data_IF_676615448478
#
_entry.id   IF_676615448478
#
_cell.length_a   1.000
_cell.length_b   1.000
_cell.length_c   1.000
_cell.angle_alpha   90.00
_cell.angle_beta   90.00
_cell.angle_gamma   90.00
#
_symmetry.space_group_name_H-M   'P 1'
#
loop_
_entity.id
_entity.type
_entity.pdbx_description
1 polymer ?
#
# COMPACT_ATOMS: atom_id res chain seq x y z
N UNK A 1 63.64 25.70 25.72
CA UNK A 1 63.27 26.82 25.10
C UNK A 1 61.77 26.21 25.05
N UNK A 2 60.69 26.92 25.78
CA UNK A 2 59.15 26.59 26.12
C UNK A 2 58.54 27.81 25.34
N UNK A 3 58.19 27.42 24.34
CA UNK A 3 57.10 27.84 23.30
C UNK A 3 55.84 27.66 24.06
N UNK A 4 55.50 28.90 24.61
CA UNK A 4 53.76 28.78 24.99
C UNK A 4 52.87 28.72 23.99
N UNK A 5 52.08 28.07 23.40
CA UNK A 5 51.32 27.69 22.11
C UNK A 5 49.79 29.21 22.90
N UNK A 6 49.89 29.90 22.55
CA UNK A 6 48.28 30.92 23.25
C UNK A 6 47.28 30.04 22.48
N UNK A 7 46.59 29.26 23.17
CA UNK A 7 45.29 28.25 22.76
C UNK A 7 44.29 29.51 23.07
N UNK A 8 43.76 30.02 21.58
CA UNK A 8 42.92 31.14 21.67
C UNK A 8 41.51 30.02 21.88
N UNK A 9 40.64 30.09 22.95
CA UNK A 9 39.30 29.39 22.99
C UNK A 9 38.32 30.04 22.31
N UNK A 10 37.30 29.54 22.29
CA UNK A 10 36.21 29.94 21.44
C UNK A 10 35.12 31.40 21.96
N UNK A 11 34.75 32.25 21.71
CA UNK A 11 34.20 33.19 21.95
C UNK A 11 32.56 32.90 22.37
N UNK A 12 32.06 33.55 23.10
CA UNK A 12 30.46 33.28 23.31
C UNK A 12 29.71 33.68 22.31
N UNK A 13 30.20 34.42 21.59
CA UNK A 13 29.18 35.03 20.11
C UNK A 13 29.75 33.99 18.72
N UNK A 14 30.43 33.51 19.12
CA UNK A 14 30.84 32.29 17.94
C UNK A 14 29.79 31.24 18.47
N UNK A 15 29.46 30.76 19.44
CA UNK A 15 28.84 29.34 20.35
C UNK A 15 27.06 30.13 19.85
N UNK A 16 27.43 31.65 20.20
CA UNK A 16 25.56 31.62 19.93
C UNK A 16 25.21 32.06 18.49
N UNK A 17 26.27 32.37 17.80
CA UNK A 17 25.97 32.24 15.97
C UNK A 17 25.75 31.24 16.01
N UNK A 18 26.08 30.01 16.20
CA UNK A 18 26.11 28.71 15.87
C UNK A 18 24.29 28.35 16.34
N UNK A 19 24.68 28.38 17.56
CA UNK A 19 23.46 27.85 17.80
C UNK A 19 21.84 28.56 17.08
N UNK A 20 22.19 29.60 17.19
CA UNK A 20 21.13 30.43 16.46
C UNK A 20 20.80 29.93 14.71
N UNK A 21 22.11 29.76 14.10
CA UNK A 21 21.71 29.31 13.28
C UNK A 21 21.19 27.71 12.88
N UNK A 22 21.64 26.62 13.89
CA UNK A 22 21.08 25.35 13.82
C UNK A 22 19.81 25.03 14.56
N UNK A 23 19.15 26.59 15.22
CA UNK A 23 17.82 26.71 15.34
C UNK A 23 16.89 26.91 14.34
N UNK A 24 17.63 27.38 13.33
CA UNK A 24 17.52 27.82 12.48
C UNK A 24 16.93 27.08 11.58
N UNK A 25 17.76 26.16 10.92
CA UNK A 25 17.90 25.05 10.45
C UNK A 25 16.84 23.73 10.86
N UNK A 26 16.73 23.50 12.29
CA UNK A 26 16.20 22.77 12.72
C UNK A 26 14.53 22.91 12.25
N UNK A 27 14.37 24.10 12.14
CA UNK A 27 12.90 24.29 12.27
C UNK A 27 12.73 24.20 10.54
N UNK A 28 13.40 24.30 9.63
CA UNK A 28 13.18 23.43 8.08
C UNK A 28 12.69 22.15 8.01
N UNK A 29 13.88 21.83 8.66
CA UNK A 29 14.16 19.84 8.01
C UNK A 29 13.24 18.88 8.53
N UNK A 30 12.90 19.20 10.08
CA UNK A 30 11.46 18.16 10.44
C UNK A 30 10.59 18.37 9.70
N UNK A 31 9.67 18.98 9.33
CA UNK A 31 8.60 18.64 8.52
C UNK A 31 8.61 18.22 7.38
N UNK A 32 9.76 17.88 6.16
CA UNK A 32 9.86 17.36 5.22
C UNK A 32 9.90 16.30 5.30
N UNK A 33 10.12 15.33 6.44
CA UNK A 33 10.94 13.99 6.85
C UNK A 33 9.77 12.82 6.71
N UNK A 34 8.29 13.70 7.27
CA UNK A 34 7.02 12.62 7.52
C UNK A 34 6.56 12.52 5.80
N UNK A 35 6.48 13.55 4.77
CA UNK A 35 5.74 13.54 3.71
C UNK A 35 6.12 12.31 3.01
N UNK A 36 7.34 12.22 2.51
CA UNK A 36 8.70 11.28 1.87
C UNK A 36 8.45 10.25 2.50
N UNK A 37 7.89 10.12 3.61
CA UNK A 37 8.10 8.87 4.24
C UNK A 37 6.33 7.80 3.74
N UNK A 38 5.58 9.06 3.72
CA UNK A 38 3.98 8.25 3.13
C UNK A 38 4.13 7.82 2.07
N UNK A 39 4.37 8.95 0.97
CA UNK A 39 4.50 8.60 -0.33
C UNK A 39 5.04 7.25 -0.36
N UNK A 40 6.24 7.16 -0.07
CA UNK A 40 6.83 5.91 0.04
C UNK A 40 6.28 4.68 0.25
N UNK A 41 5.44 4.81 1.15
CA UNK A 41 4.72 3.51 1.59
C UNK A 41 3.36 3.50 0.55
N UNK A 42 2.83 4.50 0.17
CA UNK A 42 1.90 4.25 -0.50
C UNK A 42 2.19 3.79 -1.83
N UNK A 43 3.09 3.91 -2.47
CA UNK A 43 3.79 3.42 -3.76
C UNK A 43 4.09 2.13 -3.60
N UNK A 44 4.74 1.38 -2.47
CA UNK A 44 5.17 0.53 -1.89
C UNK A 44 3.66 -0.71 -1.77
N UNK A 45 2.79 -0.09 -1.32
CA UNK A 45 1.65 -0.52 -1.65
C UNK A 45 0.97 -0.59 -3.03
N UNK A 46 1.51 -0.02 -3.82
CA UNK A 46 1.10 0.09 -5.47
C UNK A 46 1.85 -0.98 -5.76
N UNK A 47 2.70 -0.73 -5.70
CA UNK A 47 4.10 -1.93 -5.99
C UNK A 47 3.49 -3.36 -5.93
N UNK A 48 2.96 -3.72 -4.98
CA UNK A 48 2.45 -4.93 -4.18
C UNK A 48 1.37 -5.21 -5.49
N UNK A 49 0.08 -4.51 -5.47
CA UNK A 49 -0.88 -4.63 -6.09
C UNK A 49 -0.70 -4.95 -7.48
N UNK A 50 0.14 -3.91 -8.26
CA UNK A 50 0.87 -4.36 -9.85
C UNK A 50 1.43 -6.40 -9.44
N UNK A 51 1.98 -6.65 -8.23
CA UNK A 51 2.45 -8.25 -8.57
C UNK A 51 1.71 -8.71 -7.90
N UNK A 52 0.15 -8.56 -7.52
CA UNK A 52 -1.06 -9.14 -7.46
C UNK A 52 -1.87 -9.37 -8.68
N UNK A 53 -2.05 -8.43 -9.66
CA UNK A 53 -2.45 -8.28 -10.97
C UNK A 53 -1.50 -8.97 -11.49
N UNK A 54 -0.31 -9.08 -12.15
CA UNK A 54 0.08 -10.09 -12.77
C UNK A 54 0.05 -10.94 -12.23
N UNK A 55 -0.16 -11.57 -11.15
CA UNK A 55 -0.38 -12.92 -10.23
C UNK A 55 -2.10 -13.74 -10.74
N UNK A 56 -2.73 -12.74 -11.19
CA UNK A 56 -4.06 -13.37 -11.19
C UNK A 56 -3.98 -13.42 -12.96
N UNK A 57 -3.43 -12.48 -13.37
CA UNK A 57 -3.18 -12.32 -15.07
C UNK A 57 -2.84 -14.14 -15.63
N UNK A 58 -1.59 -14.43 -14.82
CA UNK A 58 -0.82 -15.40 -14.79
C UNK A 58 -1.75 -16.66 -14.45
N UNK A 59 -2.36 -16.56 -13.17
CA UNK A 59 -3.39 -17.62 -13.33
C UNK A 59 -4.14 -17.95 -14.45
N UNK A 60 -5.09 -16.39 -14.74
CA UNK A 60 -6.25 -16.41 -16.06
C UNK A 60 -5.46 -17.31 -17.50
N UNK A 61 -4.17 -17.26 -17.49
CA UNK A 61 -3.26 -17.71 -18.82
C UNK A 61 -3.34 -19.14 -18.47
N UNK A 62 -2.63 -19.73 -17.96
CA UNK A 62 -3.08 -21.00 -17.25
C UNK A 62 -4.04 -21.37 -17.33
N UNK A 63 -5.32 -21.42 -16.00
CA UNK A 63 -6.34 -21.90 -15.80
C UNK A 63 -7.40 -21.01 -16.92
N UNK A 64 -7.17 -20.73 -18.01
CA UNK A 64 -8.46 -20.18 -18.73
C UNK A 64 -8.72 -18.59 -18.51
N UNK A 65 -9.54 -18.58 -17.15
CA UNK A 65 -10.18 -18.11 -16.62
C UNK A 65 -9.35 -17.48 -15.71
N UNK A 66 -9.82 -16.13 -14.39
CA UNK A 66 -9.45 -15.91 -13.51
C UNK A 66 -9.61 -16.67 -12.16
N UNK A 67 -9.05 -16.56 -10.84
CA UNK A 67 -9.72 -17.40 -9.72
C UNK A 67 -11.21 -16.64 -9.56
N UNK A 68 -11.83 -17.70 -9.66
CA UNK A 68 -13.07 -17.24 -9.30
C UNK A 68 -13.59 -16.61 -7.79
N UNK A 69 -14.93 -15.63 -7.43
CA UNK A 69 -15.15 -14.72 -6.23
C UNK A 69 -15.42 -16.55 -5.02
N UNK A 70 -15.93 -17.19 -5.39
CA UNK A 70 -15.84 -18.47 -4.80
C UNK A 70 -15.02 -19.27 -3.91
N UNK A 71 -14.02 -18.87 -5.22
CA UNK A 71 -12.18 -19.98 -5.04
C UNK A 71 -11.71 -19.29 -3.73
N UNK A 72 -12.05 -17.78 -4.04
CA UNK A 72 -11.07 -16.97 -2.66
C UNK A 72 -12.00 -16.50 -1.81
N UNK A 73 -11.16 -16.83 -0.19
CA UNK A 73 -11.81 -16.65 1.05
C UNK A 73 -10.82 -15.89 1.69
N UNK A 74 -11.34 -15.34 2.41
CA UNK A 74 -10.79 -14.65 3.96
C UNK A 74 -10.50 -15.21 5.24
N UNK A 75 -9.81 -15.74 5.28
CA UNK A 75 -9.51 -16.85 6.67
C UNK A 75 -9.84 -15.82 7.65
N UNK A 76 -9.58 -16.31 9.55
CA UNK A 76 -9.99 -16.22 10.05
C UNK A 76 -8.99 -15.30 10.61
N UNK A 77 -7.29 -15.35 10.36
CA UNK A 77 -6.59 -14.56 10.37
C UNK A 77 -6.18 -13.61 9.41
N UNK A 78 -7.67 -13.50 8.54
CA UNK A 78 -7.34 -12.23 7.70
C UNK A 78 -6.27 -12.39 6.87
N UNK A 79 -5.73 -13.30 6.12
CA UNK A 79 -5.81 -13.50 5.06
C UNK A 79 -6.54 -14.29 3.67
N UNK A 80 -6.16 -13.80 2.37
CA UNK A 80 -6.28 -14.39 1.12
C UNK A 80 -6.06 -15.64 0.89
N UNK A 81 -6.85 -16.43 0.52
CA UNK A 81 -6.67 -18.07 0.67
C UNK A 81 -7.32 -18.14 -0.56
N UNK A 82 -6.69 -19.30 -1.92
CA UNK A 82 -7.14 -19.82 -2.39
C UNK A 82 -5.77 -20.60 -3.18
N UNK A 83 -5.92 -22.08 -3.03
CA UNK A 83 -5.04 -23.24 -3.20
C UNK A 83 -3.95 -23.05 -4.33
N UNK A 84 -5.52 -22.65 -5.46
CA UNK A 84 -4.27 -22.41 -6.78
C UNK A 84 -4.07 -21.50 -7.29
N UNK A 85 -4.03 -20.57 -6.77
CA UNK A 85 -3.80 -19.02 -6.69
C UNK A 85 -1.88 -18.85 -6.04
N UNK A 86 -2.23 -19.51 -4.24
CA UNK A 86 -1.61 -19.29 -3.45
C UNK A 86 -1.17 -20.47 -3.03
N UNK A 87 -0.01 -21.31 -2.53
CA UNK A 87 1.33 -20.27 -2.87
C UNK A 87 1.87 -20.12 -4.74
N UNK A 88 1.63 -20.92 -5.74
CA UNK A 88 1.91 -21.02 -6.94
C UNK A 88 2.34 -20.01 -7.57
N UNK A 89 1.21 -18.55 -7.71
CA UNK A 89 1.72 -17.62 -8.05
C UNK A 89 2.28 -16.11 -7.55
N UNK A 90 1.67 -16.52 -6.24
CA UNK A 90 2.23 -15.28 -4.87
C UNK A 90 1.86 -15.99 -3.97
N UNK A 91 3.61 -15.32 -2.82
CA UNK A 91 3.57 -15.87 -1.58
C UNK A 91 2.51 -15.95 -0.52
N UNK A 92 1.92 -14.81 -0.60
CA UNK A 92 0.79 -14.29 0.59
C UNK A 92 0.13 -13.27 0.31
N UNK A 93 -0.69 -13.24 0.88
CA UNK A 93 -1.98 -11.85 0.93
C UNK A 93 -2.66 -11.59 1.82
N UNK A 94 -1.75 -11.55 2.97
CA UNK A 94 -2.09 -10.41 4.37
C UNK A 94 -2.19 -9.90 4.73
N UNK A 95 -2.82 -9.35 6.02
CA UNK A 95 -2.86 -7.94 6.91
C UNK A 95 -1.53 -7.31 6.98
N UNK A 96 -0.49 -8.08 6.83
CA UNK A 96 0.96 -7.67 7.38
C UNK A 96 1.36 -7.10 5.97
N UNK A 97 0.71 -7.02 4.60
CA UNK A 97 1.49 -7.20 3.74
C UNK A 97 1.71 -5.62 3.43
N UNK A 98 0.98 -4.39 3.55
CA UNK A 98 0.70 -3.67 3.06
C UNK A 98 1.41 -2.62 4.15
N UNK A 99 1.96 -1.19 3.34
CA UNK A 99 3.12 -0.47 4.32
C UNK A 99 2.11 0.69 4.83
N UNK A 100 1.19 0.86 4.38
CA UNK A 100 0.49 2.09 4.71
C UNK A 100 -0.25 2.07 6.29
N UNK A 101 -0.45 2.90 7.21
CA UNK A 101 -0.69 3.20 8.31
C UNK A 101 -2.32 3.36 8.34
N UNK A 102 -2.99 2.16 8.98
CA UNK A 102 -4.58 2.27 8.83
C UNK A 102 -4.73 0.74 10.42
N UNK A 103 -6.20 1.04 10.81
CA UNK A 103 -6.55 0.25 11.57
C UNK A 103 -5.99 -1.32 11.00
N UNK A 104 -5.75 -2.24 12.05
CA UNK A 104 -5.11 -3.96 12.20
C UNK A 104 -6.46 -4.14 11.26
N UNK A 105 -7.72 -4.00 11.47
CA UNK A 105 -9.00 -4.82 10.76
C UNK A 105 -9.24 -4.89 9.41
N UNK A 106 -8.52 -3.17 9.03
CA UNK A 106 -8.25 -2.76 7.44
C UNK A 106 -7.51 -2.43 6.85
N UNK A 107 -6.38 -3.05 7.58
CA UNK A 107 -5.25 -3.74 7.00
C UNK A 107 -4.84 -4.64 5.83
N UNK A 108 -4.29 -4.66 4.53
CA UNK A 108 -3.59 -5.88 4.12
C UNK A 108 -4.56 -5.93 2.92
N UNK A 109 -5.50 -6.91 2.67
CA UNK A 109 -6.33 -7.19 1.06
C UNK A 109 -8.12 -7.56 1.83
N UNK A 110 -8.34 -6.94 0.52
CA UNK A 110 -10.25 -7.53 0.96
C UNK A 110 -10.73 -7.80 -0.54
N UNK A 111 -11.43 -8.44 -0.44
CA UNK A 111 -12.27 -9.41 -1.63
C UNK A 111 -13.45 -9.41 -1.89
N UNK A 112 -13.78 -8.47 -3.18
CA UNK A 112 -15.16 -7.80 -3.46
C UNK A 112 -15.67 -8.51 -4.72
N UNK A 113 -16.84 -8.80 -4.96
CA UNK A 113 -17.35 -9.55 -6.41
C UNK A 113 -17.61 -8.07 -7.58
N UNK A 114 -17.18 -8.18 -8.66
CA UNK A 114 -17.21 -8.08 -9.83
C UNK A 114 -18.72 -7.85 -10.52
N UNK A 115 -19.50 -7.14 -10.83
CA UNK A 115 -20.81 -7.64 -11.28
C UNK A 115 -21.07 -6.81 -12.55
N UNK A 116 -21.03 -7.88 -13.84
CA UNK A 116 -20.73 -7.49 -15.28
C UNK A 116 -22.37 -6.45 -15.53
N UNK A 117 -22.34 -5.74 -16.45
CA UNK A 117 -23.55 -5.41 -17.04
C UNK A 117 -23.93 -6.48 -17.65
N UNK A 118 -25.41 -5.57 -18.22
CA UNK A 118 -25.92 -6.71 -18.68
C UNK A 118 -26.02 -7.23 -20.36
N UNK A 119 -24.74 -6.63 -20.58
CA UNK A 119 -24.29 -7.16 -21.70
C UNK A 119 -22.77 -7.73 -21.75
N UNK A 120 -22.52 -8.14 -20.08
CA UNK A 120 -21.14 -8.93 -20.04
C UNK A 120 -19.65 -8.80 -20.46
N UNK A 121 -19.96 -7.63 -20.91
CA UNK A 121 -18.57 -6.99 -21.58
C UNK A 121 -18.14 -5.49 -21.19
N UNK A 122 -18.56 -5.19 -19.68
CA UNK A 122 -18.00 -4.07 -18.77
C UNK A 122 -18.52 -4.45 -17.42
N UNK A 123 -17.32 -4.69 -16.52
CA UNK A 123 -17.73 -4.93 -15.16
C UNK A 123 -18.01 -3.54 -14.68
N UNK A 124 -19.25 -3.42 -13.44
CA UNK A 124 -18.79 -2.55 -12.29
C UNK A 124 -18.45 -2.89 -11.23
N UNK A 125 -17.57 -1.82 -10.95
CA UNK A 125 -17.50 -2.22 -9.32
C UNK A 125 -18.24 -1.55 -8.19
N UNK A 126 -18.92 -2.32 -7.49
CA UNK A 126 -19.64 -1.90 -6.65
C UNK A 126 -18.54 -1.23 -5.28
N UNK A 127 -18.69 0.01 -5.13
CA UNK A 127 -17.80 0.68 -4.03
C UNK A 127 -17.81 -0.22 -2.94
N UNK A 128 -17.13 -0.77 -1.97
CA UNK A 128 -17.65 -1.35 -0.83
C UNK A 128 -18.53 -0.18 -0.03
N UNK A 129 -19.55 -0.48 0.62
CA UNK A 129 -20.92 0.07 0.82
C UNK A 129 -20.57 0.49 2.69
N UNK A 130 -20.63 1.47 3.71
CA UNK A 130 -20.37 2.03 4.94
C UNK A 130 -20.65 0.77 5.38
N UNK A 131 -21.07 -0.13 5.43
CA UNK A 131 -21.30 -2.09 6.09
C UNK A 131 -19.49 -2.66 5.66
N UNK A 132 -19.22 -2.55 4.99
CA UNK A 132 -18.18 -3.39 4.57
C UNK A 132 -16.68 -2.77 4.50
N UNK A 133 -16.13 -3.85 5.15
CA UNK A 133 -14.86 -3.11 5.56
C UNK A 133 -14.00 -3.25 4.41
N UNK A 134 -13.36 -1.62 4.32
CA UNK A 134 -12.68 -1.21 3.07
C UNK A 134 -11.24 -1.83 3.64
N UNK A 135 -10.65 -2.39 2.73
CA UNK A 135 -9.08 -3.04 3.11
C UNK A 135 -7.83 -1.82 2.03
N UNK A 136 -7.43 -1.63 2.41
CA UNK A 136 -5.86 -0.97 1.93
C UNK A 136 -5.80 -1.33 0.15
N UNK A 137 -5.69 -2.50 -0.04
CA UNK A 137 -5.81 -3.23 -1.29
C UNK A 137 -6.87 -4.01 -1.38
N UNK A 138 -8.13 -4.08 -2.36
CA UNK A 138 -9.07 -4.34 -2.77
C UNK A 138 -8.97 -5.33 -4.11
N UNK A 139 -9.30 -6.50 -4.26
CA UNK A 139 -9.46 -7.56 -4.99
C UNK A 139 -10.70 -7.72 -5.58
N UNK A 140 -11.15 -7.69 -6.65
CA UNK A 140 -12.28 -7.50 -7.14
C UNK A 140 -12.17 -8.86 -8.08
N UNK A 141 -13.18 -10.20 -7.93
CA UNK A 141 -13.37 -10.95 -8.95
C UNK A 141 -14.57 -11.32 -9.25
N UNK A 142 -14.76 -11.77 -10.03
CA UNK A 142 -16.20 -11.66 -10.92
C UNK A 142 -16.79 -13.19 -10.57
N UNK A 143 -17.64 -13.44 -10.38
CA UNK A 143 -18.21 -14.85 -10.27
C UNK A 143 -17.67 -16.57 -11.16
N UNK A 144 -18.14 -15.80 -12.78
CA UNK A 144 -17.58 -17.03 -13.53
C UNK A 144 -16.26 -16.78 -13.81
N UNK A 145 -15.70 -15.90 -12.99
CA UNK A 145 -13.76 -15.49 -13.41
C UNK A 145 -13.65 -14.99 -14.51
N UNK A 146 -14.17 -14.63 -15.39
CA UNK A 146 -14.03 -13.66 -16.69
C UNK A 146 -13.49 -12.49 -16.39
N UNK A 147 -13.15 -11.62 -15.54
CA UNK A 147 -12.45 -10.31 -14.98
C UNK A 147 -11.60 -10.02 -13.39
N UNK A 148 -11.14 -9.31 -13.33
CA UNK A 148 -10.56 -9.16 -12.18
C UNK A 148 -9.90 -7.90 -12.26
N UNK A 149 -10.01 -7.28 -11.37
CA UNK A 149 -9.26 -5.98 -10.97
C UNK A 149 -8.82 -5.83 -9.46
N UNK A 150 -8.03 -4.97 -9.71
CA UNK A 150 -7.11 -4.36 -7.86
C UNK A 150 -7.20 -3.17 -7.93
N UNK A 151 -7.60 -2.56 -6.59
CA UNK A 151 -6.99 -1.59 -6.16
C UNK A 151 -6.31 -1.16 -4.84
N UNK A 152 -6.47 -0.03 -5.04
CA UNK A 152 -5.50 0.65 -4.00
C UNK A 152 -6.22 1.65 -3.22
N UNK A 153 -6.56 1.60 -2.02
CA UNK A 153 -6.78 2.73 -1.28
C UNK A 153 -5.56 3.61 -0.43
N UNK A 154 -6.00 4.63 -0.27
CA UNK A 154 -5.24 5.41 0.76
C UNK A 154 -5.92 5.26 2.37
N UNK A 155 -4.73 5.84 3.09
CA UNK A 155 -4.88 5.70 4.71
C UNK A 155 -6.03 5.87 5.26
N UNK A 156 -6.84 6.76 4.50
CA UNK A 156 -8.14 6.94 5.12
C UNK A 156 -9.71 5.75 4.39
N UNK A 157 -9.04 5.08 3.08
CA UNK A 157 -10.06 4.44 2.86
C UNK A 157 -10.96 5.11 2.07
N UNK A 158 -10.55 6.34 1.62
CA UNK A 158 -11.59 7.26 0.89
C UNK A 158 -11.46 7.25 -0.17
N UNK A 159 -10.43 7.18 -0.60
CA UNK A 159 -9.97 6.99 -2.06
C UNK A 159 -9.02 6.24 -3.18
N UNK A 160 -9.27 6.29 -3.93
CA UNK A 160 -8.20 5.32 -4.81
C UNK A 160 -7.29 5.95 -5.53
N UNK A 161 -5.90 5.30 -5.07
CA UNK A 161 -4.78 5.96 -5.18
C UNK A 161 -4.17 4.56 -6.37
N UNK A 162 -4.76 3.70 -6.78
CA UNK A 162 -4.41 3.33 -7.93
C UNK A 162 -5.47 2.17 -8.07
N UNK A 163 -6.12 1.93 -9.52
CA UNK A 163 -6.65 0.74 -10.16
C UNK A 163 -5.99 0.49 -11.33
N UNK A 164 -6.29 -1.52 -11.63
CA UNK A 164 -5.63 -2.06 -12.29
C UNK A 164 -6.18 -1.94 -13.43
N UNK A 165 -7.28 -1.21 -13.87
CA UNK A 165 -8.72 -1.54 -14.83
C UNK A 165 -8.37 0.27 -16.07
N UNK A 166 -7.06 0.34 -16.32
CA UNK A 166 -6.69 1.37 -17.28
C UNK A 166 -7.07 0.46 -18.57
#
# INVERSE_FOLDING_TARGET
MNNNKRDNGFTLIEVLAVVIIIGVLATIVIPKLGSSTLNARQKADIATAHQVKAALDRYQVENGNYPKKADVVVNAAGEVVNSNLIPKYINKLDKTTTQQIVNDANKGFGILTLTPNSDKTQFSITEPGADVTKNTIMIYLDAEGLAAEVRVYNDKLDSVLWTSAN
#
